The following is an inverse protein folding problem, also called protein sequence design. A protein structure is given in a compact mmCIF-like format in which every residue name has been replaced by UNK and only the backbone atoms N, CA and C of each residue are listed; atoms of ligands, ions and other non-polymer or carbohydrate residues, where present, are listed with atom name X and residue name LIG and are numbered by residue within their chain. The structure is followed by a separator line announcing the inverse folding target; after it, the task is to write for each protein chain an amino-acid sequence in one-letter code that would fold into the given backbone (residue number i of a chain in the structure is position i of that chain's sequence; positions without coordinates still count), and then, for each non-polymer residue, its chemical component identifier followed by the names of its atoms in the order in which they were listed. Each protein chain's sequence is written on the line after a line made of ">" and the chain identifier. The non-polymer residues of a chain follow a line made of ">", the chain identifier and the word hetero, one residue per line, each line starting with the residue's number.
data_IF_151060818663
#
_entry.id   IF_151060818663
#
_cell.length_a   1.000
_cell.length_b   1.000
_cell.length_c   1.000
_cell.angle_alpha   90.00
_cell.angle_beta   90.00
_cell.angle_gamma   90.00
#
_symmetry.space_group_name_H-M   'P 1'
#
loop_
_entity.id
_entity.type
_entity.pdbx_description
1 polymer ?
#
# COMPACT_ATOMS: atom_id res chain seq x y z
N UNK A 1 -16.68 -27.92 39.16
CA UNK A 1 -15.14 -27.84 38.64
C UNK A 1 -15.24 -28.58 36.82
N UNK A 2 -15.97 -27.40 36.37
CA UNK A 2 -16.39 -28.47 34.70
C UNK A 2 -14.64 -28.20 33.75
N UNK A 3 -14.18 -29.15 33.78
CA UNK A 3 -13.24 -28.49 32.13
C UNK A 3 -13.30 -28.48 31.16
N UNK A 4 -13.55 -27.31 30.25
CA UNK A 4 -14.11 -27.01 29.16
C UNK A 4 -12.89 -26.97 28.14
N UNK A 5 -12.67 -28.20 27.78
CA UNK A 5 -11.49 -28.41 26.67
C UNK A 5 -11.75 -27.81 25.36
N UNK A 6 -11.39 -26.75 24.86
CA UNK A 6 -11.36 -26.09 23.42
C UNK A 6 -10.75 -26.93 22.70
N UNK A 7 -10.84 -27.64 21.72
CA UNK A 7 -10.39 -28.38 20.75
C UNK A 7 -10.66 -27.41 19.32
N UNK A 8 -9.99 -26.43 19.09
CA UNK A 8 -9.31 -25.79 17.82
C UNK A 8 -8.94 -26.41 16.70
N UNK A 9 -9.88 -26.84 15.94
CA UNK A 9 -9.56 -28.04 14.74
C UNK A 9 -8.30 -27.15 14.03
N UNK A 10 -7.67 -27.91 13.84
CA UNK A 10 -6.28 -27.19 13.14
C UNK A 10 -6.40 -26.69 11.90
N UNK A 11 -6.60 -25.49 11.33
CA UNK A 11 -6.40 -25.41 9.92
C UNK A 11 -5.61 -25.31 9.23
N UNK A 12 -5.62 -26.12 8.94
CA UNK A 12 -4.13 -27.37 7.50
C UNK A 12 -3.74 -25.37 7.06
N UNK A 13 -2.32 -24.95 7.22
CA UNK A 13 -1.93 -24.03 6.73
C UNK A 13 -1.64 -24.20 4.96
N UNK A 14 -2.92 -24.26 4.27
CA UNK A 14 -2.55 -24.00 2.95
C UNK A 14 -2.69 -22.62 2.82
N UNK A 15 -1.30 -21.75 2.51
CA UNK A 15 -2.11 -20.70 2.27
C UNK A 15 -2.52 -20.31 1.11
N UNK A 16 -2.90 -19.04 0.97
CA UNK A 16 -3.93 -18.62 -0.36
C UNK A 16 -3.18 -18.56 -1.54
N UNK A 17 -1.95 -18.53 -1.59
CA UNK A 17 -1.00 -18.73 -2.66
C UNK A 17 -1.09 -19.99 -3.00
N UNK A 18 -1.30 -21.06 -2.21
CA UNK A 18 -1.16 -22.27 -3.00
C UNK A 18 -2.64 -22.83 -3.61
N UNK A 19 -3.54 -22.01 -3.40
CA UNK A 19 -4.44 -21.84 -3.93
C UNK A 19 -5.18 -21.37 -5.41
N UNK A 20 -3.90 -20.21 -5.15
CA UNK A 20 -4.46 -19.38 -6.85
C UNK A 20 -3.48 -20.23 -7.84
N UNK A 21 -2.93 -20.58 -7.65
CA UNK A 21 -1.96 -21.50 -8.77
C UNK A 21 -2.35 -22.92 -8.72
N UNK A 22 -3.54 -23.53 -8.69
CA UNK A 22 -3.45 -24.74 -9.20
C UNK A 22 -4.54 -24.88 -10.76
N UNK A 23 -4.02 -23.99 -11.57
CA UNK A 23 -4.62 -23.68 -13.03
C UNK A 23 -3.85 -24.86 -13.37
N UNK A 24 -4.91 -25.95 -13.86
CA UNK A 24 -4.38 -26.98 -14.90
C UNK A 24 -3.17 -26.93 -15.24
N UNK A 25 -1.82 -27.80 -15.13
CA UNK A 25 -0.84 -27.81 -15.54
C UNK A 25 -0.27 -28.02 -17.34
N UNK A 26 -1.78 -27.83 -18.03
CA UNK A 26 -2.37 -27.79 -19.68
C UNK A 26 -2.54 -26.58 -19.78
N UNK A 27 -3.46 -25.38 -19.00
CA UNK A 27 -3.31 -24.17 -19.07
C UNK A 27 -2.53 -22.96 -18.74
N UNK A 28 -1.14 -23.33 -18.41
CA UNK A 28 -0.12 -22.68 -17.92
C UNK A 28 0.59 -21.87 -19.03
N UNK A 29 1.30 -20.53 -19.23
CA UNK A 29 2.01 -19.95 -20.18
C UNK A 29 3.19 -20.33 -19.31
N UNK A 30 4.50 -20.03 -20.61
CA UNK A 30 6.11 -20.39 -20.11
C UNK A 30 6.31 -19.37 -18.84
N UNK A 31 5.69 -18.25 -18.91
CA UNK A 31 6.28 -17.06 -17.45
C UNK A 31 5.83 -17.71 -16.25
N UNK A 32 4.31 -18.29 -16.62
CA UNK A 32 3.92 -18.84 -15.14
C UNK A 32 4.57 -20.09 -14.73
N UNK A 33 5.30 -20.96 -15.80
CA UNK A 33 5.87 -21.90 -15.05
C UNK A 33 7.09 -21.88 -14.82
N UNK A 34 7.36 -20.28 -15.28
CA UNK A 34 9.06 -20.01 -14.85
C UNK A 34 8.70 -19.05 -13.68
N UNK A 35 8.16 -18.02 -13.07
CA UNK A 35 7.18 -17.76 -12.07
C UNK A 35 7.18 -19.00 -10.84
N UNK A 36 6.58 -19.95 -11.38
CA UNK A 36 6.36 -21.15 -10.34
C UNK A 36 8.27 -21.67 -9.48
N UNK A 37 8.99 -21.96 -10.58
CA UNK A 37 10.26 -22.10 -10.53
C UNK A 37 11.13 -21.13 -9.55
N UNK A 38 10.68 -19.93 -10.32
CA UNK A 38 11.27 -18.84 -9.41
C UNK A 38 10.38 -18.60 -7.64
N UNK A 39 9.74 -18.63 -7.26
CA UNK A 39 8.64 -18.91 -5.94
C UNK A 39 9.46 -19.96 -5.38
N UNK A 40 9.56 -21.30 -6.01
CA UNK A 40 10.17 -22.46 -5.33
C UNK A 40 11.68 -22.41 -5.20
N UNK A 41 12.50 -21.42 -5.81
CA UNK A 41 14.27 -21.35 -5.58
C UNK A 41 14.19 -20.24 -4.28
N UNK A 42 12.98 -19.38 -4.12
CA UNK A 42 12.73 -18.47 -3.42
C UNK A 42 12.81 -19.08 -2.01
N UNK A 43 11.75 -19.70 -1.90
CA UNK A 43 11.14 -20.51 -0.43
C UNK A 43 12.70 -21.25 -0.37
N UNK A 44 13.37 -21.83 -1.25
CA UNK A 44 14.36 -23.19 -0.79
C UNK A 44 15.63 -22.41 -0.17
N UNK A 45 16.10 -21.19 -1.08
CA UNK A 45 17.14 -19.88 -0.43
C UNK A 45 16.94 -19.20 0.68
N UNK A 46 15.08 -19.33 1.02
CA UNK A 46 14.97 -18.79 2.96
C UNK A 46 15.13 -19.39 3.42
N UNK A 47 14.98 -20.91 3.03
CA UNK A 47 15.00 -22.06 4.26
C UNK A 47 16.55 -22.19 4.51
N UNK A 48 16.96 -22.31 3.54
CA UNK A 48 18.71 -22.15 3.45
C UNK A 48 19.74 -21.14 4.48
N UNK A 49 19.34 -20.08 4.53
CA UNK A 49 19.76 -18.88 5.16
C UNK A 49 18.73 -19.10 6.54
N UNK A 50 18.07 -19.42 6.74
CA UNK A 50 17.62 -19.76 8.37
C UNK A 50 18.27 -20.60 8.81
N UNK A 51 18.72 -21.97 8.22
CA UNK A 51 19.76 -23.01 8.92
C UNK A 51 20.58 -22.52 9.11
N UNK A 52 21.21 -21.49 9.23
CA UNK A 52 22.56 -20.77 8.93
C UNK A 52 23.57 -20.98 8.22
N UNK A 53 23.37 -21.25 6.65
CA UNK A 53 23.99 -21.95 5.60
C UNK A 53 24.19 -20.48 5.04
N UNK A 54 25.38 -19.14 5.71
CA UNK A 54 25.33 -17.91 4.78
C UNK A 54 26.19 -17.99 3.60
N UNK A 55 26.89 -19.09 3.29
CA UNK A 55 27.71 -19.15 2.74
C UNK A 55 27.76 -19.48 0.69
N UNK A 56 28.78 -19.62 0.23
CA UNK A 56 29.02 -19.67 -1.41
C UNK A 56 27.49 -20.27 -2.26
N UNK A 57 26.43 -20.75 -1.14
CA UNK A 57 25.24 -21.69 -1.65
C UNK A 57 24.18 -20.24 -1.97
N UNK A 58 24.62 -19.23 -1.16
CA UNK A 58 23.55 -17.77 -1.59
C UNK A 58 23.83 -17.08 -2.98
N UNK A 59 25.40 -17.28 -2.78
CA UNK A 59 25.36 -16.85 -4.60
C UNK A 59 24.92 -17.67 -5.81
N UNK A 60 24.75 -19.02 -5.25
CA UNK A 60 24.02 -19.93 -6.49
C UNK A 60 22.78 -19.48 -6.70
N UNK A 61 21.96 -19.35 -5.74
CA UNK A 61 20.52 -19.03 -5.39
C UNK A 61 20.20 -18.05 -6.44
N UNK A 62 21.20 -16.43 -5.91
CA UNK A 62 20.81 -15.34 -6.61
C UNK A 62 20.99 -15.41 -7.62
N UNK A 63 22.06 -15.97 -8.19
CA UNK A 63 22.44 -16.04 -10.18
C UNK A 63 21.30 -17.44 -10.71
N UNK A 64 20.78 -18.24 -9.93
CA UNK A 64 19.42 -19.08 -10.37
C UNK A 64 18.24 -18.09 -10.38
N UNK A 65 18.03 -17.17 -9.51
CA UNK A 65 16.87 -16.32 -9.57
C UNK A 65 16.87 -15.61 -10.05
N UNK A 66 18.41 -15.11 -10.44
CA UNK A 66 18.05 -14.17 -11.75
C UNK A 66 17.94 -14.56 -13.33
N UNK A 67 18.83 -15.57 -13.37
CA UNK A 67 18.39 -16.52 -14.93
C UNK A 67 17.07 -16.61 -14.88
N UNK A 68 16.13 -16.98 -14.27
CA UNK A 68 14.92 -17.35 -14.05
C UNK A 68 14.14 -15.80 -14.74
N UNK A 69 14.59 -14.77 -13.50
CA UNK A 69 13.81 -13.57 -13.87
C UNK A 69 14.34 -12.90 -15.72
N UNK A 70 15.51 -12.92 -15.64
CA UNK A 70 15.84 -12.52 -17.20
C UNK A 70 14.99 -13.61 -18.25
N UNK A 71 15.04 -14.98 -17.79
CA UNK A 71 14.40 -15.63 -18.82
C UNK A 71 12.29 -15.11 -18.99
N UNK A 72 12.09 -14.88 -17.60
CA UNK A 72 10.82 -14.32 -17.49
C UNK A 72 10.74 -12.97 -18.67
N UNK A 73 11.61 -12.15 -18.42
CA UNK A 73 11.49 -10.45 -18.92
C UNK A 73 11.52 -10.68 -20.40
N UNK A 74 12.38 -11.86 -20.90
CA UNK A 74 12.26 -12.19 -22.38
C UNK A 74 11.29 -12.84 -23.12
N UNK A 75 10.27 -13.41 -22.69
CA UNK A 75 9.03 -13.68 -23.13
C UNK A 75 8.23 -12.96 -23.32
N UNK A 76 7.59 -12.46 -24.51
CA UNK A 76 6.50 -11.33 -24.21
C UNK A 76 5.10 -12.08 -23.91
N UNK A 77 4.62 -11.28 -23.16
CA UNK A 77 3.51 -11.13 -22.29
C UNK A 77 2.06 -11.38 -22.77
N UNK A 78 1.64 -12.84 -22.87
CA UNK A 78 0.25 -12.77 -23.87
C UNK A 78 -0.90 -12.13 -22.71
N UNK A 79 -1.02 -12.51 -21.84
CA UNK A 79 -2.52 -12.51 -20.80
C UNK A 79 -1.91 -11.14 -20.03
N UNK A 80 -2.93 -10.60 -19.27
CA UNK A 80 -2.83 -9.94 -17.98
C UNK A 80 -1.69 -10.82 -16.90
N UNK A 81 -2.27 -12.05 -16.95
CA UNK A 81 -1.70 -12.75 -15.69
C UNK A 81 0.24 -13.09 -15.98
N UNK A 82 0.94 -13.12 -16.92
CA UNK A 82 1.98 -12.93 -17.76
C UNK A 82 2.27 -12.43 -17.16
N UNK A 83 2.16 -10.89 -17.50
CA UNK A 83 2.54 -9.68 -17.45
C UNK A 83 2.36 -9.21 -15.54
N UNK A 84 1.87 -9.87 -14.66
CA UNK A 84 1.33 -9.80 -13.01
C UNK A 84 3.09 -10.45 -13.26
N UNK A 85 3.07 -11.90 -13.12
CA UNK A 85 3.73 -12.63 -13.01
C UNK A 85 5.30 -11.93 -13.12
N UNK A 86 5.46 -11.78 -14.33
CA UNK A 86 6.66 -10.78 -14.56
C UNK A 86 7.29 -9.42 -13.57
N UNK A 87 5.81 -8.50 -13.17
CA UNK A 87 5.66 -7.71 -12.03
C UNK A 87 6.23 -8.33 -10.50
N UNK A 88 5.15 -9.56 -10.10
CA UNK A 88 5.88 -10.25 -9.11
C UNK A 88 7.33 -10.60 -9.56
N UNK A 89 7.59 -11.48 -9.58
CA UNK A 89 9.33 -11.29 -10.19
C UNK A 89 10.54 -10.33 -9.80
N UNK A 90 10.17 -9.43 -10.90
CA UNK A 90 10.32 -7.72 -10.42
C UNK A 90 10.54 -7.26 -9.41
N UNK A 91 9.65 -7.48 -8.40
CA UNK A 91 9.65 -6.84 -7.35
C UNK A 91 9.75 -7.46 -5.92
N UNK A 92 10.15 -9.11 -6.24
CA UNK A 92 9.68 -10.13 -5.40
C UNK A 92 11.26 -9.64 -4.05
N UNK A 93 12.24 -9.35 -4.69
CA UNK A 93 13.32 -9.02 -3.85
C UNK A 93 13.42 -7.24 -3.52
N UNK A 94 12.56 -6.66 -2.65
CA UNK A 94 12.04 -4.99 -2.34
C UNK A 94 12.87 -4.04 -4.05
N UNK A 95 13.38 -4.79 -5.13
CA UNK A 95 13.55 -4.01 -5.91
C UNK A 95 11.98 -3.38 -6.65
N UNK A 96 11.97 -1.38 -7.19
CA UNK A 96 11.08 -1.01 -6.98
C UNK A 96 10.09 -1.50 -8.93
N UNK A 97 9.82 -1.48 -9.48
CA UNK A 97 9.22 -1.29 -10.60
C UNK A 97 10.19 -0.40 -11.36
N UNK A 98 10.22 -0.65 -13.02
CA UNK A 98 11.07 0.51 -14.19
C UNK A 98 10.14 1.27 -14.17
N UNK A 99 10.69 2.30 -14.05
CA UNK A 99 10.26 3.78 -14.58
C UNK A 99 9.51 3.72 -15.95
N UNK A 100 8.30 4.84 -16.01
CA UNK A 100 7.06 4.07 -16.88
C UNK A 100 7.91 4.40 -18.25
N UNK A 101 8.79 5.30 -18.45
CA UNK A 101 9.25 5.78 -19.50
C UNK A 101 10.92 4.56 -19.84
N UNK A 102 10.89 3.71 -19.07
CA UNK A 102 11.49 2.43 -19.39
C UNK A 102 11.07 1.41 -20.69
N UNK A 103 11.13 1.30 -21.80
CA UNK A 103 9.80 0.72 -23.16
C UNK A 103 9.87 -0.41 -22.56
N UNK A 104 10.92 -1.27 -22.64
CA UNK A 104 10.15 -2.79 -22.93
C UNK A 104 9.10 -3.46 -22.43
N UNK A 105 9.01 -3.22 -20.61
CA UNK A 105 8.34 -3.79 -19.53
C UNK A 105 6.65 -3.23 -19.85
N UNK A 106 6.89 -1.53 -20.14
CA UNK A 106 5.80 -1.21 -19.94
C UNK A 106 5.31 -1.09 -21.48
N UNK A 107 5.62 -1.22 -22.28
CA UNK A 107 4.97 -1.57 -23.39
C UNK A 107 4.45 -2.54 -23.51
N UNK A 108 5.22 -4.18 -23.10
CA UNK A 108 3.61 -5.14 -22.70
C UNK A 108 2.64 -5.38 -22.31
N UNK A 109 2.79 -3.85 -21.30
CA UNK A 109 1.33 -3.76 -20.42
C UNK A 109 0.35 -3.13 -21.54
N UNK A 110 0.88 -2.25 -22.40
CA UNK A 110 0.34 -1.35 -23.08
C UNK A 110 -0.30 -1.89 -24.37
N UNK A 111 0.71 -3.35 -24.94
CA UNK A 111 -0.19 -4.19 -25.73
C UNK A 111 -1.11 -4.61 -25.08
N UNK A 112 -0.82 -5.53 -23.89
CA UNK A 112 -2.35 -6.24 -23.39
C UNK A 112 -3.45 -4.96 -23.79
N UNK A 113 -3.22 -4.20 -23.28
CA UNK A 113 -4.57 -3.05 -23.16
C UNK A 113 -5.39 -2.64 -24.07
N UNK A 114 -4.34 -2.77 -25.02
CA UNK A 114 -4.71 -2.04 -26.71
C UNK A 114 -5.13 -3.39 -27.51
N UNK A 115 -5.02 -4.49 -27.14
CA UNK A 115 -4.86 -5.53 -28.18
C UNK A 115 -6.61 -6.48 -27.63
N UNK A 116 -6.72 -6.50 -26.08
CA UNK A 116 -8.01 -7.26 -25.70
C UNK A 116 -9.35 -6.03 -25.73
N UNK A 117 -10.01 -5.85 -26.68
CA UNK A 117 -10.99 -4.91 -26.62
C UNK A 117 -10.61 -4.76 -24.75
N UNK A 118 -10.48 -3.25 -24.72
CA UNK A 118 -10.39 -2.65 -23.25
C UNK A 118 -11.88 -3.10 -22.72
N UNK A 119 -12.12 -3.77 -21.79
CA UNK A 119 -13.61 -2.90 -20.92
C UNK A 119 -13.20 -1.87 -20.70
N UNK A 120 -14.30 -0.97 -21.31
CA UNK A 120 -14.13 0.57 -21.15
C UNK A 120 -14.50 0.87 -20.12
N UNK A 121 -13.34 1.09 -19.42
CA UNK A 121 -14.57 2.05 -18.29
C UNK A 121 -15.86 2.32 -18.31
N UNK A 122 -16.75 2.53 -18.30
CA UNK A 122 -17.91 3.36 -18.65
C UNK A 122 -17.97 4.22 -18.15
N UNK A 123 -18.36 5.48 -19.41
CA UNK A 123 -18.36 6.80 -18.69
C UNK A 123 -19.21 7.41 -18.19
N UNK A 124 -20.57 7.00 -17.74
CA UNK A 124 -21.53 6.80 -16.87
C UNK A 124 -21.38 6.51 -15.40
N UNK A 125 -21.53 6.58 -14.59
CA UNK A 125 -21.83 6.73 -13.31
C UNK A 125 -22.47 4.85 -12.58
N UNK A 126 -23.62 5.25 -13.24
CA UNK A 126 -24.32 3.83 -13.47
C UNK A 126 -23.64 2.64 -14.32
N UNK A 127 -22.82 3.38 -15.08
CA UNK A 127 -22.56 1.90 -16.14
C UNK A 127 -21.42 1.39 -15.46
N UNK A 128 -20.69 2.42 -14.45
CA UNK A 128 -19.06 2.06 -13.54
C UNK A 128 -20.04 1.13 -12.25
N UNK A 129 -21.15 1.56 -11.96
CA UNK A 129 -21.83 0.44 -10.68
C UNK A 129 -21.92 -0.41 -11.01
N UNK A 130 -22.78 -0.62 -12.31
CA UNK A 130 -23.26 -2.09 -13.28
C UNK A 130 -21.92 -2.96 -13.47
N UNK A 131 -20.75 -2.35 -13.87
CA UNK A 131 -19.78 -2.86 -14.14
C UNK A 131 -19.15 -3.83 -13.28
N UNK A 132 -19.30 -3.05 -11.61
CA UNK A 132 -18.51 -3.69 -10.83
C UNK A 132 -19.56 -4.85 -9.94
N UNK A 133 -21.16 -4.54 -10.36
CA UNK A 133 -21.88 -5.20 -10.14
C UNK A 133 -21.94 -6.71 -10.74
N UNK A 134 -21.59 -6.76 -12.00
CA UNK A 134 -21.50 -7.59 -13.11
C UNK A 134 -20.29 -8.63 -12.27
N UNK A 135 -19.19 -7.88 -12.04
CA UNK A 135 -17.94 -8.36 -11.72
C UNK A 135 -17.65 -9.30 -10.71
N UNK A 136 -18.49 -8.33 -9.98
CA UNK A 136 -18.70 -8.91 -8.73
C UNK A 136 -19.97 -11.00 -8.64
N UNK A 137 -20.41 -10.68 -9.58
CA UNK A 137 -22.09 -11.56 -9.91
C UNK A 137 -23.08 -10.93 -9.39
N UNK A 138 -23.36 -10.01 -8.61
CA UNK A 138 -24.13 -9.28 -8.00
C UNK A 138 -25.11 -8.42 -8.75
N UNK A 139 -26.20 -8.72 -7.70
CA UNK A 139 -27.48 -7.56 -8.76
C UNK A 139 -27.19 -5.90 -8.20
N UNK A 140 -27.96 -5.54 -8.97
CA UNK A 140 -27.94 -3.82 -8.90
C UNK A 140 -29.26 -3.63 -7.34
N UNK A 141 -28.63 -2.19 -6.95
CA UNK A 141 -29.64 -1.87 -5.72
C UNK A 141 -30.58 -1.57 -6.67
N UNK A 142 -32.24 -2.09 -5.83
CA UNK A 142 -33.00 -1.80 -6.11
C UNK A 142 -33.44 0.25 -6.34
N UNK A 143 -34.25 1.01 -7.13
CA UNK A 143 -34.47 2.26 -6.75
C UNK A 143 -33.21 3.35 -6.98
N UNK A 144 -32.26 3.26 -7.60
CA UNK A 144 -31.05 4.03 -7.85
C UNK A 144 -31.69 4.96 -9.50
N UNK A 145 -31.10 5.94 -8.84
CA UNK A 145 -32.04 6.99 -9.92
C UNK A 145 -30.56 6.95 -10.98
N UNK A 146 -30.47 7.20 -12.27
CA UNK A 146 -29.24 7.35 -13.49
C UNK A 146 -28.11 8.27 -13.31
N UNK A 147 -28.34 9.24 -12.29
CA UNK A 147 -27.15 9.90 -11.78
C UNK A 147 -26.84 9.60 -10.64
N UNK A 148 -27.02 8.72 -9.86
CA UNK A 148 -26.79 8.20 -8.89
C UNK A 148 -26.80 9.51 -7.71
N UNK A 149 -27.32 10.13 -7.81
CA UNK A 149 -27.44 11.36 -6.79
C UNK A 149 -28.94 11.70 -6.18
N UNK A 150 -29.08 11.82 -5.21
CA UNK A 150 -30.00 12.10 -4.32
C UNK A 150 -30.58 13.88 -4.56
N UNK A 151 -31.45 14.36 -4.09
CA UNK A 151 -32.40 15.47 -4.66
C UNK A 151 -31.72 17.00 -4.29
N UNK A 152 -30.90 16.21 -3.28
CA UNK A 152 -30.01 17.50 -2.43
C UNK A 152 -28.54 17.42 -2.88
N UNK A 153 -28.31 16.95 -4.09
CA UNK A 153 -26.76 16.44 -4.65
C UNK A 153 -26.18 15.44 -3.77
N UNK A 154 -26.51 15.10 -2.66
CA UNK A 154 -26.05 13.73 -1.80
C UNK A 154 -25.76 12.33 -2.64
N UNK A 155 -24.95 11.77 -2.30
CA UNK A 155 -24.91 10.36 -2.81
C UNK A 155 -26.03 9.47 -2.24
N UNK A 156 -26.54 8.51 -3.27
CA UNK A 156 -27.13 7.60 -2.75
C UNK A 156 -27.34 6.72 -2.13
N UNK A 157 -27.53 6.72 -0.77
CA UNK A 157 -27.95 5.25 0.27
C UNK A 157 -27.31 3.89 -0.08
N UNK A 158 -28.11 3.60 -1.24
CA UNK A 158 -28.39 2.20 -1.65
C UNK A 158 -26.84 2.26 -2.65
N UNK A 159 -25.77 3.64 -3.26
CA UNK A 159 -24.78 3.17 -3.62
C UNK A 159 -23.53 3.04 -2.41
N UNK A 160 -23.97 4.13 -1.13
CA UNK A 160 -23.32 3.82 -0.10
C UNK A 160 -22.90 2.46 0.61
N UNK A 161 -24.46 2.27 0.71
CA UNK A 161 -24.44 0.38 1.10
C UNK A 161 -24.12 -0.73 0.47
N UNK A 162 -24.00 -0.56 -1.17
CA UNK A 162 -23.36 -1.05 -2.00
C UNK A 162 -21.88 -0.88 -1.78
N UNK A 163 -21.38 -0.09 -2.16
CA UNK A 163 -19.73 0.53 -1.18
C UNK A 163 -18.99 -0.34 -0.09
N UNK A 164 -19.75 0.21 0.69
CA UNK A 164 -19.46 -0.34 2.54
C UNK A 164 -19.63 -2.15 2.05
N UNK A 165 -20.38 -2.65 1.43
CA UNK A 165 -20.70 -4.01 1.70
C UNK A 165 -19.63 -4.78 0.69
N UNK A 166 -19.02 -4.76 -0.68
CA UNK A 166 -18.43 -4.79 -1.49
C UNK A 166 -17.19 -4.45 -1.63
N UNK A 167 -16.56 -3.25 -0.68
CA UNK A 167 -15.41 -2.60 -0.98
C UNK A 167 -15.04 -1.86 -2.27
N UNK A 168 -16.22 -1.85 -3.26
CA UNK A 168 -16.17 -1.09 -4.29
C UNK A 168 -15.57 0.56 -3.81
N UNK A 169 -15.24 1.58 -4.03
CA UNK A 169 -14.66 2.35 -3.96
C UNK A 169 -15.80 3.83 -4.68
N UNK A 170 -16.05 4.70 -4.07
CA UNK A 170 -16.82 5.20 -4.42
C UNK A 170 -16.16 6.56 -5.71
N UNK A 171 -14.78 6.57 -5.18
CA UNK A 171 -13.97 7.44 -6.70
C UNK A 171 -14.09 6.74 -7.75
N UNK A 172 -14.00 5.19 -7.83
CA UNK A 172 -14.09 4.09 -9.28
C UNK A 172 -16.20 4.36 -9.91
N UNK A 173 -16.83 4.92 -8.96
CA UNK A 173 -17.94 4.70 -9.69
C UNK A 173 -18.18 6.30 -10.11
N UNK A 174 -17.76 7.13 -9.31
CA UNK A 174 -17.95 8.55 -9.29
C UNK A 174 -17.03 9.17 -10.14
N UNK A 175 -15.68 9.14 -10.23
CA UNK A 175 -14.75 9.62 -10.90
C UNK A 175 -13.68 8.42 -12.21
N UNK A 176 -14.04 7.58 -12.05
CA UNK A 176 -13.95 6.18 -12.50
C UNK A 176 -12.14 5.71 -12.16
N UNK A 177 -11.74 6.63 -11.04
CA UNK A 177 -10.38 6.57 -10.31
C UNK A 177 -10.61 5.02 -9.60
N UNK A 178 -9.66 4.32 -9.81
CA UNK A 178 -9.26 2.81 -9.61
C UNK A 178 -8.22 2.80 -8.10
N UNK A 179 -7.01 4.10 -8.26
CA UNK A 179 -6.24 3.89 -7.61
C UNK A 179 -6.74 3.68 -5.98
N UNK A 180 -7.64 4.12 -5.34
CA UNK A 180 -7.97 4.42 -3.97
C UNK A 180 -8.37 2.45 -3.34
N UNK A 181 -9.38 1.83 -5.02
CA UNK A 181 -9.41 0.40 -4.51
C UNK A 181 -8.22 -0.37 -4.54
N UNK A 182 -7.23 -0.02 -5.59
CA UNK A 182 -5.97 -0.95 -5.27
C UNK A 182 -5.23 -0.88 -3.77
N UNK A 183 -4.98 0.55 -3.79
CA UNK A 183 -4.60 0.62 -2.49
C UNK A 183 -5.27 -0.15 -1.26
N UNK A 184 -6.60 0.20 -0.74
CA UNK A 184 -7.62 -0.69 -0.07
C UNK A 184 -7.34 -1.78 -0.32
N UNK A 185 -7.10 -2.87 -1.38
CA UNK A 185 -6.86 -4.25 -1.35
C UNK A 185 -5.30 -4.44 -1.13
N UNK A 186 -4.50 -3.88 -1.72
CA UNK A 186 -3.34 -3.97 -1.27
C UNK A 186 -3.34 -3.95 0.25
N UNK A 187 -3.51 -2.90 0.66
CA UNK A 187 -3.45 -2.60 2.56
C UNK A 187 -4.34 -3.97 3.21
N UNK A 188 -5.38 -4.50 2.76
CA UNK A 188 -6.15 -5.47 3.36
C UNK A 188 -5.33 -6.49 3.27
N UNK A 189 -4.76 -7.12 2.07
CA UNK A 189 -3.67 -8.04 1.81
C UNK A 189 -2.61 -7.94 2.65
N UNK A 190 -2.07 -6.65 3.00
CA UNK A 190 -1.02 -6.76 3.32
C UNK A 190 -1.29 -6.87 5.23
N UNK A 191 -2.20 -6.38 5.62
CA UNK A 191 -2.77 -6.12 7.35
C UNK A 191 -3.10 -8.03 7.18
N UNK A 192 -3.83 -8.23 6.55
CA UNK A 192 -3.98 -10.07 6.80
C UNK A 192 -3.07 -10.64 6.82
N UNK A 193 -1.98 -10.68 6.24
CA UNK A 193 -0.27 -11.17 6.82
C UNK A 193 0.91 -10.38 7.46
N UNK A 194 0.20 -9.38 7.96
CA UNK A 194 1.09 -9.04 8.97
C UNK A 194 1.55 -9.48 10.10
N UNK A 195 2.55 -9.60 9.93
CA UNK A 195 2.73 -9.93 11.68
C UNK A 195 2.78 -8.91 12.76
N UNK A 196 2.31 -9.27 13.39
CA UNK A 196 1.66 -8.31 14.75
C UNK A 196 2.75 -7.32 15.06
N UNK A 197 4.03 -7.84 15.24
CA UNK A 197 5.29 -7.16 15.66
C UNK A 197 5.76 -6.39 14.81
N UNK A 198 5.29 -6.40 13.29
CA UNK A 198 5.77 -5.59 12.60
C UNK A 198 4.65 -4.49 12.41
N UNK A 199 3.37 -4.73 12.63
CA UNK A 199 2.27 -3.93 13.15
C UNK A 199 2.86 -2.78 14.02
N UNK A 200 3.36 -3.43 15.19
CA UNK A 200 3.78 -2.55 16.25
C UNK A 200 4.77 -1.58 15.82
N UNK A 201 5.65 -1.99 15.13
CA UNK A 201 7.14 -1.64 14.86
C UNK A 201 6.61 -0.06 13.67
N UNK A 202 5.63 -0.61 12.91
CA UNK A 202 5.51 0.42 11.95
C UNK A 202 4.62 1.39 12.38
N UNK A 203 3.56 1.17 13.44
CA UNK A 203 2.52 2.06 14.23
C UNK A 203 3.70 3.06 15.25
N UNK A 204 4.63 2.26 15.90
CA UNK A 204 5.55 3.24 16.52
C UNK A 204 6.46 4.57 15.79
N UNK A 205 7.18 3.50 14.23
CA UNK A 205 7.71 4.42 13.47
C UNK A 205 6.36 5.73 13.03
N UNK A 206 5.41 5.33 13.03
CA UNK A 206 4.06 6.07 12.00
C UNK A 206 3.63 7.64 13.26
N UNK A 207 3.70 6.86 14.59
CA UNK A 207 3.91 8.28 15.52
C UNK A 207 4.89 8.63 15.48
N UNK A 208 6.05 8.27 15.72
CA UNK A 208 7.33 9.18 15.74
C UNK A 208 7.52 10.07 14.25
N UNK A 209 6.62 9.59 13.49
CA UNK A 209 7.13 10.45 12.28
C UNK A 209 6.05 11.68 11.66
N UNK A 210 4.79 11.35 13.05
CA UNK A 210 3.57 12.34 13.05
C UNK A 210 3.74 13.36 14.34
N UNK A 211 4.47 12.94 15.01
CA UNK A 211 5.58 13.09 16.06
C UNK A 211 6.77 14.63 15.71
N UNK A 212 7.88 14.27 15.08
CA UNK A 212 8.53 14.80 14.35
C UNK A 212 7.65 16.05 12.85
N UNK A 213 7.00 15.46 12.48
CA UNK A 213 6.42 16.78 11.59
C UNK A 213 5.51 17.64 12.26
N UNK A 214 5.00 17.31 13.35
CA UNK A 214 4.71 18.65 14.30
C UNK A 214 5.77 19.35 15.37
N UNK A 215 7.16 18.61 15.17
CA UNK A 215 7.86 19.70 15.91
C UNK A 215 8.31 20.54 14.75
N UNK A 216 8.37 20.03 13.33
CA UNK A 216 8.49 21.13 12.16
C UNK A 216 7.98 21.82 12.55
N UNK A 217 6.03 21.74 12.40
CA UNK A 217 5.41 22.76 12.03
C UNK A 217 5.77 23.53 13.13
N UNK A 218 5.91 23.63 14.62
CA UNK A 218 6.30 24.40 15.90
C UNK A 218 7.83 25.32 14.93
N UNK A 219 8.46 24.63 15.16
CA UNK A 219 10.06 25.31 14.69
C UNK A 219 9.61 26.48 13.26
N UNK A 220 8.85 25.99 12.04
CA UNK A 220 8.57 27.35 11.22
C UNK A 220 7.69 28.17 12.05
N UNK A 221 6.92 27.69 12.85
CA UNK A 221 6.13 28.88 13.52
C UNK A 221 6.95 29.83 14.06
N UNK A 222 7.60 29.25 14.98
CA UNK A 222 8.97 29.88 15.98
C UNK A 222 10.06 30.73 15.37
N UNK A 223 10.16 30.65 14.00
CA UNK A 223 10.72 31.14 13.06
C UNK A 223 10.25 32.38 12.49
N UNK A 224 9.09 32.19 12.08
CA UNK A 224 8.10 33.28 11.68
C UNK A 224 7.86 34.43 12.75
N UNK A 225 7.74 34.20 14.08
CA UNK A 225 7.34 34.56 15.17
C UNK A 225 8.72 35.69 15.63
N UNK A 226 10.05 34.98 15.56
CA UNK A 226 10.97 35.45 15.42
C UNK A 226 11.32 36.94 14.82
N UNK A 227 11.09 36.55 13.51
CA UNK A 227 11.37 36.83 12.46
C UNK A 227 9.92 38.22 12.42
N UNK A 228 9.05 38.65 13.00
CA UNK A 228 7.73 39.41 13.51
C UNK A 228 8.89 40.12 14.68
N UNK A 229 9.13 39.56 15.40
CA UNK A 229 9.85 40.19 16.51
C UNK A 229 11.28 41.42 15.92
N UNK A 230 11.87 40.45 15.09
CA UNK A 230 13.34 41.54 14.44
C UNK A 230 12.43 42.58 13.76
N UNK A 231 11.44 42.52 13.19
CA UNK A 231 10.74 43.82 12.37
C UNK A 231 10.39 44.92 12.87
N UNK A 232 9.89 44.58 14.28
CA UNK A 232 9.55 44.94 15.34
C UNK A 232 10.60 46.26 15.78
N UNK A 233 11.97 46.29 14.77
CA UNK A 233 12.92 47.06 15.44
C UNK A 233 13.24 47.54 16.68
N UNK A 234 13.62 48.66 17.46
CA UNK A 234 14.07 48.88 18.63
C UNK A 234 13.35 49.23 19.93
N UNK A 235 12.23 49.78 18.73
CA UNK A 235 10.90 50.16 19.99
C UNK A 235 9.73 50.14 19.42
N UNK A 236 9.06 48.89 20.11
CA UNK A 236 7.57 48.84 19.21
C UNK A 236 6.79 49.77 19.87
N UNK A 237 6.19 50.29 19.05
CA UNK A 237 4.97 51.13 19.13
C UNK A 237 4.11 50.72 20.43
N UNK A 238 3.87 49.21 20.47
CA UNK A 238 2.60 48.54 21.70
C UNK A 238 3.94 47.44 21.87
N UNK A 239 4.08 47.79 23.60
CA UNK A 239 4.81 46.61 24.00
C UNK A 239 4.01 45.54 23.92
N UNK A 240 2.65 45.69 24.80
CA UNK A 240 2.17 44.72 24.82
C UNK A 240 1.99 43.55 23.81
N UNK A 241 1.99 44.10 22.40
CA UNK A 241 2.21 43.05 21.18
C UNK A 241 3.85 42.24 21.09
N UNK A 242 4.81 43.11 21.68
CA UNK A 242 5.43 42.06 22.16
C UNK A 242 5.75 41.55 23.07
N UNK A 243 5.03 41.69 23.99
CA UNK A 243 5.08 40.31 25.45
C UNK A 243 4.61 39.00 25.00
N UNK A 244 3.54 39.74 24.18
CA UNK A 244 2.87 38.25 24.06
C UNK A 244 3.64 37.57 22.55
N UNK A 245 3.94 38.10 21.82
CA UNK A 245 4.51 37.63 20.81
C UNK A 245 6.28 36.38 21.57
N UNK A 246 6.90 37.56 22.56
CA UNK A 246 7.82 37.00 23.13
C UNK A 246 7.06 35.31 23.81
N UNK A 247 6.36 35.43 24.79
CA UNK A 247 5.61 34.56 25.60
C UNK A 247 5.38 33.27 24.73
N UNK A 248 4.27 33.70 23.25
CA UNK A 248 4.22 32.35 22.58
C UNK A 248 5.60 31.68 21.98
N UNK A 249 6.46 32.43 21.45
CA UNK A 249 7.77 32.14 21.44
C UNK A 249 8.39 31.07 22.02
N UNK A 250 8.74 31.77 23.48
CA UNK A 250 9.27 31.26 24.65
C UNK A 250 8.53 29.26 24.88
N UNK A 251 7.43 29.94 24.61
CA UNK A 251 6.16 28.32 25.00
C UNK A 251 6.86 27.66 23.61
N UNK A 252 6.85 28.20 22.71
CA UNK A 252 7.27 26.76 21.43
C UNK A 252 9.08 26.19 21.95
N UNK A 253 9.43 27.15 21.99
CA UNK A 253 10.62 26.80 22.03
C UNK A 253 11.04 25.57 23.42
N UNK A 254 10.20 25.83 24.26
CA UNK A 254 10.18 25.31 25.24
C UNK A 254 9.69 23.69 25.14
N UNK A 255 8.43 23.78 23.92
CA UNK A 255 8.13 22.35 23.64
C UNK A 255 8.84 21.66 22.83
N UNK A 256 9.72 22.81 21.93
CA UNK A 256 11.13 21.70 21.07
C UNK A 256 11.67 21.46 21.52
N UNK A 257 12.11 21.84 22.96
CA UNK A 257 13.74 21.43 23.47
C UNK A 257 13.21 20.33 24.15
N UNK A 258 11.90 19.96 24.90
CA UNK A 258 11.28 19.10 25.31
C UNK A 258 11.46 17.42 24.58
N UNK A 259 10.88 18.06 23.21
CA UNK A 259 10.77 17.11 21.90
C UNK A 259 12.01 16.39 21.46
N UNK A 260 12.89 17.57 22.00
CA UNK A 260 14.45 17.43 20.95
C UNK A 260 15.29 16.31 22.43
N UNK A 261 14.93 16.88 23.67
CA UNK A 261 15.34 15.31 24.32
C UNK A 261 14.87 14.35 24.44
N UNK A 262 13.09 14.12 24.38
CA UNK A 262 12.38 12.99 24.09
C UNK A 262 12.86 12.00 23.61
N UNK A 263 13.34 12.68 22.16
CA UNK A 263 14.54 11.72 20.75
C UNK A 263 15.80 11.39 21.23
N UNK A 264 16.36 12.13 21.85
CA UNK A 264 18.13 12.14 22.11
C UNK A 264 18.61 11.35 23.12
N UNK A 265 17.44 11.32 23.79
CA UNK A 265 18.33 9.98 25.33
C UNK A 265 17.81 8.75 24.21
N UNK A 266 18.73 8.13 23.80
CA UNK A 266 19.41 6.91 23.38
C UNK A 266 18.16 5.78 24.37
N UNK A 267 17.29 5.03 23.54
CA UNK A 267 16.91 3.82 24.25
C UNK A 267 17.70 2.75 25.13
N UNK A 268 18.10 3.71 25.93
CA UNK A 268 19.06 2.44 27.46
C UNK A 268 17.26 1.53 27.80
N UNK A 269 16.58 0.55 26.97
CA UNK A 269 15.93 -0.27 27.57
C UNK A 269 15.66 -1.37 26.06
N UNK A 270 16.35 -1.87 25.70
CA UNK A 270 15.56 -3.47 25.04
C UNK A 270 16.70 -4.43 25.87
N UNK A 271 16.48 -5.12 27.05
CA UNK A 271 17.03 -6.03 27.47
C UNK A 271 15.84 -7.16 28.07
#
# INVERSE_FOLDING_TARGET
>A
MADISHNTPGMSGETITSRIIRLSDEAQTDILRLLAKHQALTEEAERHIQAGHADEDGQRFAAQIADLEDKMMALPSTCAADFAAKAIALTANGQSLPRQDQEPFWAEARALVEEGARPTIPATRMGRLKFAADTLGLDLPENLKTNLLAEDASLQTEVLLFCAATGVSLDFIYFADIKPMLRSAFNRRHDQHRDPDQARTEKDMSEATEYLDGLQRKAVKARGLMGAIAALGDEPEEEDTLFELVDTATRILGDLERGLDAVSRPAALVS
#
